data_IF_141838592839
#
_entry.id   IF_141838592839
#
_cell.length_a   1.000
_cell.length_b   1.000
_cell.length_c   1.000
_cell.angle_alpha   90.00
_cell.angle_beta   90.00
_cell.angle_gamma   90.00
#
_symmetry.space_group_name_H-M   'P 1'
#
loop_
_entity.id
_entity.type
_entity.pdbx_description
1 polymer ?
#
# COMPACT_ATOMS: atom_id res chain seq x y z
N UNK A 1 10.75 29.45 -40.70
CA UNK A 1 11.53 28.17 -40.02
C UNK A 1 10.37 27.34 -39.03
N UNK A 2 9.47 25.87 -39.38
CA UNK A 2 9.08 25.34 -38.65
C UNK A 2 9.67 24.18 -38.56
N UNK A 3 10.00 24.18 -36.66
CA UNK A 3 10.57 23.69 -36.11
C UNK A 3 10.31 22.30 -35.56
N UNK A 4 10.49 21.81 -36.34
CA UNK A 4 9.22 19.99 -35.65
C UNK A 4 9.89 19.42 -34.81
N UNK A 5 9.26 19.24 -34.11
CA UNK A 5 9.94 19.09 -32.28
C UNK A 5 9.92 17.76 -32.41
N UNK A 6 11.40 17.09 -32.35
CA UNK A 6 11.78 16.20 -32.39
C UNK A 6 10.70 14.89 -31.16
N UNK A 7 10.05 13.99 -32.08
CA UNK A 7 9.32 13.20 -31.65
C UNK A 7 9.70 12.02 -30.19
N UNK A 8 10.65 12.58 -29.76
CA UNK A 8 11.58 12.09 -29.09
C UNK A 8 12.24 12.91 -27.80
N UNK A 9 11.62 13.79 -27.01
CA UNK A 9 12.49 14.77 -25.94
C UNK A 9 12.41 13.59 -24.72
N UNK A 10 13.46 13.98 -23.66
CA UNK A 10 13.93 13.29 -22.46
C UNK A 10 12.93 13.20 -21.61
N UNK A 11 11.08 13.03 -22.13
CA UNK A 11 10.63 13.26 -21.26
C UNK A 11 10.05 11.21 -20.84
N UNK A 12 9.96 11.45 -19.51
CA UNK A 12 9.64 10.21 -18.58
C UNK A 12 8.67 9.95 -18.09
N UNK A 13 8.09 9.68 -18.80
CA UNK A 13 6.46 9.34 -17.90
C UNK A 13 6.22 7.99 -16.58
N UNK A 14 6.25 7.97 -15.69
CA UNK A 14 6.43 7.22 -14.58
C UNK A 14 4.80 7.33 -14.12
N UNK A 15 4.41 6.14 -13.35
CA UNK A 15 3.75 5.99 -12.88
C UNK A 15 4.12 5.84 -11.55
N UNK A 16 3.28 6.67 -10.50
CA UNK A 16 3.79 7.21 -9.12
C UNK A 16 2.69 6.95 -8.00
N UNK A 17 2.98 6.29 -7.22
CA UNK A 17 1.82 6.00 -6.41
C UNK A 17 0.80 5.12 -6.32
N UNK A 18 -0.44 4.88 -6.11
CA UNK A 18 -1.19 4.44 -6.16
C UNK A 18 -1.85 3.99 -7.30
N UNK A 19 -2.36 2.70 -6.72
CA UNK A 19 -3.30 2.16 -8.35
C UNK A 19 -4.60 1.75 -7.72
N UNK A 20 -5.56 1.43 -8.79
CA UNK A 20 -6.55 0.56 -8.49
C UNK A 20 -6.52 -0.44 -8.17
N UNK A 21 -7.10 -0.44 -6.68
CA UNK A 21 -7.28 -2.19 -6.23
C UNK A 21 -8.35 -2.73 -6.61
N UNK A 22 -8.42 -4.42 -7.04
CA UNK A 22 -9.05 -5.11 -7.19
C UNK A 22 -10.18 -5.27 -6.36
N UNK A 23 -11.53 -5.49 -6.74
CA UNK A 23 -12.68 -5.97 -6.01
C UNK A 23 -12.62 -7.11 -5.15
N UNK A 24 -11.82 -7.68 -5.38
CA UNK A 24 -12.09 -8.82 -4.12
C UNK A 24 -10.61 -7.78 -2.94
N UNK A 25 -9.95 -7.43 -3.30
CA UNK A 25 -9.02 -6.56 -2.23
C UNK A 25 -10.31 -5.52 -1.53
N UNK A 26 -10.93 -5.05 -1.73
CA UNK A 26 -12.00 -4.12 -1.50
C UNK A 26 -13.23 -4.80 -1.14
N UNK A 27 -13.74 -5.44 -1.23
CA UNK A 27 -14.36 -6.68 -0.49
C UNK A 27 -14.30 -7.11 0.82
N UNK A 28 -13.02 -8.08 0.71
CA UNK A 28 -12.12 -8.56 1.53
C UNK A 28 -11.77 -7.98 2.88
N UNK A 29 -11.24 -6.30 2.66
CA UNK A 29 -11.64 -5.23 3.02
C UNK A 29 -12.40 -4.73 3.87
N UNK A 30 -13.88 -4.98 2.97
CA UNK A 30 -15.31 -4.38 3.66
C UNK A 30 -14.97 -5.14 4.47
N UNK A 31 -15.19 -6.37 4.86
CA UNK A 31 -15.49 -7.60 5.56
C UNK A 31 -14.58 -7.95 6.47
N UNK A 32 -13.39 -7.26 6.96
CA UNK A 32 -12.40 -7.13 8.23
C UNK A 32 -12.59 -6.03 8.78
N UNK A 33 -13.38 -5.10 7.92
CA UNK A 33 -13.45 -3.95 8.75
C UNK A 33 -15.22 -3.94 9.37
N UNK A 34 -16.01 -4.77 8.77
CA UNK A 34 -17.05 -5.34 9.26
C UNK A 34 -17.42 -6.87 10.70
N UNK A 35 -15.86 -7.05 10.73
CA UNK A 35 -15.67 -8.04 11.87
C UNK A 35 -16.17 -9.37 11.49
N UNK A 36 -16.59 -9.11 9.96
CA UNK A 36 -17.33 -10.96 9.44
C UNK A 36 -16.05 -11.57 8.54
N UNK A 37 -14.99 -11.53 8.57
CA UNK A 37 -13.54 -11.85 7.80
C UNK A 37 -12.35 -11.86 8.88
N UNK A 38 -11.53 -12.63 8.85
CA UNK A 38 -9.81 -12.20 9.98
C UNK A 38 -8.90 -11.13 9.15
N UNK A 39 -8.67 -10.42 9.78
CA UNK A 39 -7.42 -9.43 9.39
C UNK A 39 -5.96 -10.07 8.56
N UNK A 40 -6.03 -11.76 8.98
CA UNK A 40 -4.83 -12.12 8.51
C UNK A 40 -5.17 -12.84 7.51
N UNK A 41 -5.92 -12.80 6.65
CA UNK A 41 -6.41 -13.00 5.24
C UNK A 41 -6.36 -12.05 4.30
N UNK A 42 -6.02 -10.33 4.42
CA UNK A 42 -5.71 -9.74 3.91
C UNK A 42 -4.13 -9.58 3.67
N UNK A 43 -3.23 -10.35 3.97
CA UNK A 43 -2.08 -10.15 4.30
C UNK A 43 -1.33 -11.18 2.98
N UNK A 44 -2.25 -12.16 2.19
CA UNK A 44 -1.95 -13.61 1.28
C UNK A 44 -2.70 -12.93 0.31
N UNK A 45 -3.48 -11.78 0.04
CA UNK A 45 -4.29 -11.33 -0.85
C UNK A 45 -3.68 -9.84 -1.10
N UNK A 46 -3.34 -9.57 -0.16
CA UNK A 46 -2.17 -8.31 -0.97
C UNK A 46 -1.24 -8.77 -1.25
N UNK A 47 -0.21 -9.54 -0.90
CA UNK A 47 0.52 -10.12 -1.72
C UNK A 47 0.75 -10.31 -3.08
N UNK A 48 -0.54 -11.62 -3.53
CA UNK A 48 -0.85 -11.99 -4.55
C UNK A 48 -1.16 -10.68 -5.42
N UNK A 49 -1.54 -9.59 -4.67
CA UNK A 49 -2.33 -8.59 -5.71
C UNK A 49 -1.10 -7.48 -6.16
N UNK A 50 -0.11 -7.34 -4.90
CA UNK A 50 0.90 -6.32 -5.61
C UNK A 50 2.22 -7.50 -6.39
N UNK A 51 1.77 -8.79 -6.45
CA UNK A 51 3.40 -9.23 -7.34
C UNK A 51 2.26 -9.51 -8.87
N UNK A 52 0.81 -9.22 -9.07
CA UNK A 52 0.35 -9.14 -10.58
C UNK A 52 0.69 -7.62 -11.01
N UNK A 53 0.72 -6.90 -10.04
CA UNK A 53 0.67 -5.43 -10.95
C UNK A 53 2.05 -4.86 -10.61
N UNK A 54 3.23 -5.72 -10.11
CA UNK A 54 4.46 -5.70 -10.31
C UNK A 54 5.03 -5.89 -11.95
N UNK A 55 4.60 -7.11 -11.92
CA UNK A 55 4.63 -7.96 -13.05
C UNK A 55 4.26 -7.61 -14.16
N UNK A 56 2.67 -6.70 -13.50
CA UNK A 56 2.58 -5.49 -15.22
C UNK A 56 2.94 -4.69 -15.59
N UNK A 57 3.47 -4.02 -14.28
CA UNK A 57 4.39 -2.51 -14.81
C UNK A 57 5.62 -3.55 -15.46
N UNK A 58 6.57 -4.30 -15.42
CA UNK A 58 7.40 -4.85 -15.55
C UNK A 58 7.18 -5.03 -17.25
N UNK A 59 6.01 -5.43 -17.59
CA UNK A 59 5.51 -6.51 -18.87
C UNK A 59 5.44 -4.82 -19.83
N UNK A 60 4.90 -3.50 -18.90
CA UNK A 60 4.84 -2.51 -19.88
C UNK A 60 5.81 -1.74 -20.30
N UNK A 61 7.51 -2.04 -19.24
CA UNK A 61 8.41 -1.40 -19.59
C UNK A 61 8.71 -0.56 -18.48
N UNK A 62 7.82 -0.50 -17.45
CA UNK A 62 8.11 0.51 -16.65
C UNK A 62 9.21 0.81 -15.68
N UNK A 63 10.36 2.30 -16.14
CA UNK A 63 11.66 1.84 -14.86
C UNK A 63 11.53 1.88 -13.63
N UNK A 64 10.30 2.80 -12.90
CA UNK A 64 9.69 2.83 -11.73
C UNK A 64 8.65 2.02 -11.33
N UNK A 65 9.22 0.89 -10.61
CA UNK A 65 7.96 0.07 -10.27
C UNK A 65 7.21 0.56 -8.68
N UNK A 66 5.75 0.48 -8.55
CA UNK A 66 5.23 0.73 -7.32
C UNK A 66 4.74 -0.79 -7.10
N UNK A 67 4.42 -0.90 -5.50
CA UNK A 67 3.71 -1.86 -5.37
C UNK A 67 2.11 -1.32 -5.39
N UNK A 68 1.71 -0.49 -5.52
CA UNK A 68 0.05 0.07 -6.13
C UNK A 68 -0.46 1.00 -4.55
N UNK A 69 0.30 1.17 -3.61
CA UNK A 69 0.15 1.29 -2.19
C UNK A 69 -1.29 0.52 -2.03
N UNK A 70 -1.45 -1.03 -2.15
CA UNK A 70 -2.40 -1.56 -2.05
C UNK A 70 -2.16 -2.00 -0.02
N UNK A 71 -1.28 -1.92 0.35
CA UNK A 71 -1.59 -2.51 1.78
C UNK A 71 -1.77 -0.74 2.96
N UNK A 72 -1.80 0.09 2.05
CA UNK A 72 -2.12 1.90 2.56
C UNK A 72 -3.70 1.38 2.60
N UNK A 73 -4.48 2.41 3.67
CA UNK A 73 -5.66 2.65 3.75
C UNK A 73 -5.97 3.88 3.38
N UNK A 74 -5.39 4.67 3.80
CA UNK A 74 -5.62 6.04 3.19
C UNK A 74 -3.92 6.15 3.11
N UNK A 75 -3.61 7.82 2.11
CA UNK A 75 -2.69 8.87 2.67
C UNK A 75 -2.71 9.45 3.28
N UNK A 76 -3.24 10.21 3.86
CA UNK A 76 -3.41 11.00 4.65
C UNK A 76 -3.38 10.39 6.30
N UNK A 77 -4.10 9.26 6.33
CA UNK A 77 -3.48 8.91 8.07
C UNK A 77 -2.41 8.07 7.86
N UNK A 78 -1.48 8.02 6.82
CA UNK A 78 -0.10 6.80 6.87
C UNK A 78 0.71 8.23 7.01
N UNK A 79 0.92 9.10 6.80
CA UNK A 79 1.33 10.13 6.90
C UNK A 79 1.28 10.27 7.96
N UNK A 80 0.49 10.22 9.10
CA UNK A 80 0.41 10.46 10.75
C UNK A 80 0.63 9.46 11.61
N UNK A 81 1.75 9.43 12.61
CA UNK A 81 2.24 8.64 12.64
C UNK A 81 0.68 7.94 13.86
N UNK A 82 0.26 6.77 14.58
CA UNK A 82 -0.71 6.53 14.78
C UNK A 82 -1.31 7.33 16.49
N UNK A 83 0.27 7.59 17.23
CA UNK A 83 -0.03 8.02 18.14
C UNK A 83 -0.68 9.61 18.59
N UNK A 84 -0.39 10.47 17.08
CA UNK A 84 -1.41 11.16 16.81
C UNK A 84 -2.73 11.54 16.90
N UNK A 85 -2.96 10.26 15.73
CA UNK A 85 -4.54 10.22 15.42
C UNK A 85 -5.54 9.85 16.83
N UNK A 86 -4.67 8.98 17.97
CA UNK A 86 -5.57 8.93 19.01
C UNK A 86 -5.62 9.71 20.06
N UNK A 87 -5.82 11.24 19.80
CA UNK A 87 -6.26 12.02 20.29
C UNK A 87 -7.51 12.50 19.14
N UNK A 88 -7.78 12.24 17.79
CA UNK A 88 -8.54 12.70 17.28
C UNK A 88 -9.70 11.76 17.39
N UNK A 89 -8.92 10.21 17.34
CA UNK A 89 -10.06 9.71 17.53
C UNK A 89 -11.12 9.42 19.05
N UNK A 90 -10.57 9.73 19.91
CA UNK A 90 -11.28 10.35 21.46
C UNK A 90 -12.06 11.41 21.19
N UNK A 91 -11.71 12.95 20.24
CA UNK A 91 -12.14 13.52 20.15
C UNK A 91 -13.59 13.42 19.32
N UNK A 92 -13.80 12.64 18.63
CA UNK A 92 -14.61 12.18 17.61
C UNK A 92 -16.28 11.47 17.94
N UNK A 93 -16.01 10.72 19.06
CA UNK A 93 -17.24 9.76 19.80
C UNK A 93 -16.97 8.68 18.88
N UNK A 94 -16.13 8.42 18.37
CA UNK A 94 -15.98 7.09 18.01
C UNK A 94 -15.69 6.15 19.09
N UNK A 95 -16.29 5.93 19.76
CA UNK A 95 -16.03 4.51 21.25
C UNK A 95 -14.90 3.28 21.08
N UNK A 96 -13.88 3.72 20.26
CA UNK A 96 -12.58 2.75 20.06
C UNK A 96 -12.00 2.82 20.97
N UNK A 97 -11.45 2.07 21.60
CA UNK A 97 -11.25 1.76 23.19
C UNK A 97 -9.67 1.64 22.75
N UNK A 98 -8.14 1.76 23.11
CA UNK A 98 -7.05 1.84 22.78
C UNK A 98 -6.19 0.59 22.84
N UNK A 99 -6.84 -0.24 23.15
CA UNK A 99 -6.75 -1.74 23.14
C UNK A 99 -7.62 -2.10 21.59
N UNK A 100 -8.56 -1.58 21.68
CA UNK A 100 -9.16 -1.89 19.99
C UNK A 100 -8.13 -1.69 18.64
N UNK A 101 -7.27 -0.37 18.61
CA UNK A 101 -6.68 0.31 17.73
C UNK A 101 -5.08 -0.52 18.04
N UNK A 102 -4.56 -0.87 19.20
CA UNK A 102 -3.50 -1.29 19.22
C UNK A 102 -3.31 -2.82 18.86
N UNK A 103 -4.33 -3.54 18.80
CA UNK A 103 -4.84 -5.01 18.30
C UNK A 103 -4.75 -4.85 16.50
N UNK A 104 -4.81 -3.72 16.43
CA UNK A 104 -5.18 -3.45 14.78
C UNK A 104 -3.52 -3.12 13.88
N UNK A 105 -2.96 -2.72 15.11
CA UNK A 105 -1.74 -1.71 14.18
C UNK A 105 -0.23 -1.82 14.81
N UNK A 106 0.05 -2.48 15.74
CA UNK A 106 1.26 -2.32 15.69
C UNK A 106 2.44 -3.46 15.90
N UNK A 107 1.91 -4.72 15.78
CA UNK A 107 2.70 -5.78 15.77
C UNK A 107 3.18 -6.15 14.16
N UNK A 108 2.59 -5.42 12.68
CA UNK A 108 2.75 -6.00 12.03
C UNK A 108 4.24 -5.12 10.92
N UNK A 109 4.35 -3.69 11.49
CA UNK A 109 5.43 -2.98 11.19
C UNK A 109 6.44 -2.58 11.21
N UNK A 110 6.58 -3.09 12.42
CA UNK A 110 8.36 -3.12 12.86
C UNK A 110 9.35 -4.32 12.39
N UNK A 111 8.60 -5.51 11.49
CA UNK A 111 8.84 -6.77 11.61
C UNK A 111 9.35 -7.09 10.07
N UNK A 112 8.41 -6.20 9.48
CA UNK A 112 8.72 -6.08 7.77
C UNK A 112 9.50 -5.62 6.74
N UNK A 113 9.93 -4.57 7.63
CA UNK A 113 10.78 -4.01 6.99
C UNK A 113 12.00 -4.69 7.04
N UNK A 114 12.56 -5.18 7.45
CA UNK A 114 13.77 -6.29 7.71
C UNK A 114 14.03 -7.02 6.78
N UNK A 115 12.43 -7.92 7.15
CA UNK A 115 12.17 -9.17 6.02
C UNK A 115 12.85 -8.58 4.31
N UNK A 116 11.42 -7.48 4.31
CA UNK A 116 11.79 -6.93 3.02
C UNK A 116 13.54 -6.21 2.25
N UNK A 117 14.12 -5.57 3.33
CA UNK A 117 15.39 -5.48 2.96
C UNK A 117 16.49 -6.88 2.58
N UNK A 118 16.34 -7.54 3.77
CA UNK A 118 16.78 -9.09 3.20
C UNK A 118 16.07 -9.75 2.20
N UNK A 119 15.39 -9.62 1.83
CA UNK A 119 14.63 -10.48 0.30
C UNK A 119 14.68 -9.65 -0.32
N UNK A 120 15.51 -8.42 -0.93
CA UNK A 120 15.93 -7.86 -1.96
C UNK A 120 17.58 -7.75 -1.96
N UNK A 121 18.26 -7.80 -0.69
CA UNK A 121 19.74 -8.45 -0.48
C UNK A 121 19.71 -9.57 -1.09
N UNK A 122 18.51 -10.89 -0.75
CA UNK A 122 18.69 -12.09 -1.29
C UNK A 122 18.59 -12.07 -2.76
N UNK A 123 18.13 -11.71 -3.69
CA UNK A 123 17.98 -10.75 -5.18
C UNK A 123 18.94 -10.65 -6.08
N UNK A 124 20.02 -9.81 -4.91
CA UNK A 124 21.07 -9.45 -5.50
C UNK A 124 22.76 -10.22 -5.84
N UNK A 125 22.92 -11.40 -5.09
CA UNK A 125 23.50 -12.84 -5.22
C UNK A 125 22.92 -13.89 -6.63
#
# INVERSE_FOLDING_TARGET
MDVKASRNPPFRAEHLGSLLRTDELLQKRAAVDKGTASAAELEPLEDRDIREIVDLQRKLGFHGITDGEYRRHSIELWFIPTFLCLPLARQMHLGLTAEMLLEWGMMGCLVKVGELVDMVRAQER
#
